data_IF_754967609878
#
_entry.id   IF_754967609878
#
_cell.length_a   1.000
_cell.length_b   1.000
_cell.length_c   1.000
_cell.angle_alpha   90.00
_cell.angle_beta   90.00
_cell.angle_gamma   90.00
#
_symmetry.space_group_name_H-M   'P 1'
#
loop_
_entity.id
_entity.type
_entity.pdbx_description
1 polymer ?
#
# COMPACT_ATOMS: atom_id res chain seq x y z
N UNK A 1 -15.63 1.29 19.25
CA UNK A 1 -15.54 0.03 18.07
C UNK A 1 -15.62 -1.30 18.79
N UNK A 2 -16.34 -2.26 19.32
CA UNK A 2 -15.85 -3.52 19.67
C UNK A 2 -15.08 -4.45 18.78
N UNK A 3 -14.25 -5.15 19.17
CA UNK A 3 -13.50 -6.31 18.60
C UNK A 3 -13.95 -7.78 19.34
N UNK A 4 -14.52 -8.18 17.89
CA UNK A 4 -15.16 -9.74 18.14
C UNK A 4 -14.23 -10.14 17.57
N UNK A 5 -13.91 -11.29 17.87
CA UNK A 5 -13.65 -12.34 17.13
C UNK A 5 -13.96 -13.89 17.43
N UNK A 6 -14.43 -14.44 16.59
CA UNK A 6 -15.09 -15.90 16.65
C UNK A 6 -14.26 -17.15 16.28
N UNK A 7 -13.63 -17.63 17.00
CA UNK A 7 -12.94 -19.07 16.89
C UNK A 7 -13.83 -20.52 16.79
N UNK A 8 -14.29 -20.76 15.41
CA UNK A 8 -13.98 -22.03 15.26
C UNK A 8 -13.53 -23.37 14.97
N UNK A 9 -14.12 -24.56 14.78
CA UNK A 9 -13.14 -25.73 14.26
C UNK A 9 -12.84 -25.74 12.65
N UNK A 10 -13.62 -24.78 11.93
CA UNK A 10 -13.46 -24.41 10.66
C UNK A 10 -12.83 -23.38 10.00
N UNK A 11 -13.05 -21.93 11.14
CA UNK A 11 -12.35 -20.79 10.87
C UNK A 11 -12.52 -19.81 11.92
N UNK A 12 -11.62 -18.90 11.71
CA UNK A 12 -11.47 -17.75 12.32
C UNK A 12 -11.75 -16.60 11.72
N UNK A 13 -12.95 -16.31 12.06
CA UNK A 13 -13.91 -14.88 11.47
C UNK A 13 -13.65 -13.38 12.32
N UNK A 14 -13.14 -11.98 12.21
CA UNK A 14 -13.80 -10.88 12.80
C UNK A 14 -14.36 -10.21 12.47
N UNK A 15 -14.70 -9.00 12.94
CA UNK A 15 -15.14 -7.86 12.20
C UNK A 15 -14.34 -7.18 11.11
N UNK A 16 -14.51 -6.37 10.41
CA UNK A 16 -14.03 -6.05 9.15
C UNK A 16 -13.41 -4.76 9.70
N UNK A 17 -11.96 -5.18 9.91
CA UNK A 17 -10.99 -4.23 9.80
C UNK A 17 -11.13 -2.57 9.48
N UNK A 18 -12.22 -1.88 9.34
CA UNK A 18 -12.53 -0.52 9.01
C UNK A 18 -11.42 0.36 9.06
N UNK A 19 -10.65 0.30 10.20
CA UNK A 19 -8.95 2.04 10.53
C UNK A 19 -8.06 0.81 10.88
N UNK A 20 -7.48 -0.30 10.45
CA UNK A 20 -6.58 -1.22 10.68
C UNK A 20 -5.15 -0.57 9.67
N UNK A 21 -5.80 0.21 8.40
CA UNK A 21 -4.43 0.96 8.01
C UNK A 21 -4.14 1.91 8.63
N UNK A 22 -4.74 2.53 9.15
CA UNK A 22 -4.17 4.04 9.83
C UNK A 22 -3.52 3.88 11.07
N UNK A 23 -4.11 3.21 11.92
CA UNK A 23 -3.37 2.85 12.98
C UNK A 23 -2.08 1.67 12.57
N UNK A 24 -2.20 0.48 11.83
CA UNK A 24 -1.25 -0.38 11.67
C UNK A 24 -0.17 0.65 11.21
N UNK A 25 -0.28 1.85 10.25
CA UNK A 25 0.65 2.55 9.18
C UNK A 25 0.76 3.93 10.07
N UNK A 26 0.50 4.39 10.98
CA UNK A 26 0.13 5.57 11.67
C UNK A 26 1.90 6.65 11.30
N UNK A 27 2.81 5.15 11.71
CA UNK A 27 4.34 5.98 11.74
C UNK A 27 4.65 6.47 10.41
N UNK A 28 4.38 5.67 9.54
CA UNK A 28 4.78 5.30 8.07
C UNK A 28 4.27 7.10 7.64
N UNK A 29 2.55 7.09 7.80
CA UNK A 29 1.97 8.69 7.34
C UNK A 29 2.85 9.80 7.92
N UNK A 30 3.42 9.42 9.36
CA UNK A 30 3.86 10.44 10.04
C UNK A 30 5.39 10.94 9.14
N UNK A 31 6.09 9.99 9.20
CA UNK A 31 7.26 9.53 8.38
C UNK A 31 6.96 10.63 7.25
N UNK A 32 6.10 10.10 6.45
CA UNK A 32 6.31 10.32 5.17
C UNK A 32 5.73 11.95 4.87
N UNK A 33 4.80 12.21 5.95
CA UNK A 33 4.40 13.83 5.79
C UNK A 33 5.73 15.19 6.30
N UNK A 34 6.46 14.67 7.38
CA UNK A 34 7.63 15.08 7.57
C UNK A 34 9.00 15.26 6.93
N UNK A 35 8.96 14.15 6.07
CA UNK A 35 10.02 14.04 4.70
C UNK A 35 9.52 15.20 3.72
N UNK A 36 8.40 14.97 3.16
CA UNK A 36 8.16 16.35 2.03
C UNK A 36 7.31 17.28 3.23
N UNK A 37 7.21 17.73 3.91
CA UNK A 37 7.71 19.04 4.34
C UNK A 37 9.03 19.59 4.54
N UNK A 38 9.99 18.71 4.74
CA UNK A 38 11.42 19.08 4.72
C UNK A 38 11.85 19.16 3.10
N UNK A 39 11.29 18.55 2.25
CA UNK A 39 11.39 18.81 0.92
C UNK A 39 11.22 20.31 0.31
N UNK A 40 9.99 20.95 0.74
CA UNK A 40 9.27 21.41 0.51
C UNK A 40 10.19 22.94 1.02
N UNK A 41 10.87 22.70 2.28
CA UNK A 41 11.73 23.67 2.95
C UNK A 41 13.03 23.63 2.43
N UNK A 42 14.00 22.55 2.02
CA UNK A 42 14.97 22.76 1.84
C UNK A 42 15.04 22.66 0.36
N UNK A 43 14.17 22.95 -0.66
CA UNK A 43 14.02 23.02 -1.98
C UNK A 43 14.73 21.49 -2.73
N UNK A 44 14.40 20.29 -2.11
CA UNK A 44 15.11 19.57 -2.30
C UNK A 44 14.05 18.40 -3.47
N UNK A 45 14.65 17.11 -4.09
CA UNK A 45 13.58 16.44 -4.62
C UNK A 45 13.10 15.11 -3.49
N UNK A 46 11.76 14.78 -3.01
CA UNK A 46 11.45 13.75 -2.71
C UNK A 46 11.80 12.21 -3.15
N UNK A 47 12.51 11.36 -1.79
CA UNK A 47 12.56 9.93 -2.38
C UNK A 47 11.74 9.19 -3.19
N UNK A 48 10.51 9.82 -3.00
CA UNK A 48 9.69 8.78 -4.08
C UNK A 48 8.68 10.51 -4.40
N UNK A 49 8.95 9.91 -6.46
CA UNK A 49 8.77 10.90 -7.28
C UNK A 49 7.19 10.02 -8.20
N UNK A 50 7.20 10.51 -9.16
CA UNK A 50 6.13 10.48 -10.04
C UNK A 50 6.28 9.23 -11.16
N UNK A 51 7.35 9.09 -11.23
CA UNK A 51 8.30 8.11 -11.48
C UNK A 51 7.74 6.35 -10.98
N UNK A 52 7.92 6.62 -9.65
CA UNK A 52 7.71 5.51 -8.74
C UNK A 52 6.49 5.43 -8.94
N UNK A 53 5.52 6.49 -9.49
CA UNK A 53 4.20 6.04 -9.34
C UNK A 53 3.66 5.52 -10.43
N UNK A 54 4.23 5.66 -11.68
CA UNK A 54 4.01 5.31 -12.81
C UNK A 54 4.26 3.63 -13.34
N UNK A 55 5.37 3.40 -12.77
CA UNK A 55 5.96 2.10 -12.71
C UNK A 55 4.78 1.66 -11.44
N UNK A 56 4.53 1.65 -10.35
CA UNK A 56 3.79 0.93 -9.84
C UNK A 56 2.91 0.65 -10.49
N UNK A 57 2.33 1.36 -11.19
CA UNK A 57 0.33 0.86 -12.03
C UNK A 57 0.97 0.45 -13.06
N UNK A 58 2.49 0.12 -13.86
CA UNK A 58 2.39 -0.60 -15.11
C UNK A 58 2.54 -2.41 -14.49
N UNK A 59 3.62 -2.23 -13.51
CA UNK A 59 3.72 -3.63 -12.44
C UNK A 59 2.48 -4.26 -12.42
N UNK A 60 1.25 -3.12 -11.31
CA UNK A 60 0.09 -4.15 -11.60
C UNK A 60 -0.74 -4.37 -12.80
N UNK A 61 -0.68 -3.43 -14.14
CA UNK A 61 -1.14 -4.28 -15.30
C UNK A 61 -0.80 -5.42 -15.64
N UNK A 62 0.68 -5.47 -15.34
CA UNK A 62 1.33 -6.63 -16.48
C UNK A 62 1.21 -7.83 -14.74
N UNK A 63 0.74 -7.26 -14.02
CA UNK A 63 0.89 -9.06 -13.52
C UNK A 63 -0.87 -9.51 -13.36
N UNK A 64 -1.79 -8.07 -13.74
CA UNK A 64 -2.99 -8.70 -13.74
C UNK A 64 -3.21 -9.19 -15.74
N UNK A 65 -2.52 -8.93 -16.16
CA UNK A 65 -2.50 -9.70 -17.51
C UNK A 65 -1.48 -11.24 -17.16
N UNK A 66 -0.43 -11.09 -16.65
CA UNK A 66 0.23 -12.67 -16.45
C UNK A 66 -0.85 -13.06 -15.43
N UNK A 67 -1.69 -13.25 -14.70
CA UNK A 67 -3.18 -13.72 -14.23
C UNK A 67 -3.67 -14.32 -15.60
N UNK A 68 -4.01 -13.00 -16.20
CA UNK A 68 -5.50 -13.72 -17.29
C UNK A 68 -4.73 -14.70 -18.66
N UNK A 69 -3.27 -14.35 -18.82
CA UNK A 69 -2.76 -15.37 -19.96
C UNK A 69 -2.03 -16.72 -19.20
N UNK A 70 -1.76 -16.55 -17.67
CA UNK A 70 -0.61 -17.89 -17.48
C UNK A 70 0.73 -17.51 -17.75
N UNK A 71 1.23 -16.54 -18.09
CA UNK A 71 2.26 -16.08 -19.05
C UNK A 71 2.86 -15.32 -18.01
N UNK A 72 4.09 -15.11 -18.17
CA UNK A 72 4.84 -13.73 -17.94
C UNK A 72 4.66 -12.84 -18.33
N UNK A 73 4.42 -11.55 -18.10
CA UNK A 73 4.65 -10.21 -19.03
C UNK A 73 5.87 -9.32 -18.39
N UNK A 74 6.44 -8.86 -18.90
CA UNK A 74 7.62 -7.95 -18.33
C UNK A 74 7.27 -6.53 -18.84
N UNK A 75 7.48 -5.46 -17.55
CA UNK A 75 7.40 -3.71 -18.16
C UNK A 75 8.55 -3.52 -18.92
N UNK A 76 8.53 -2.31 -19.60
CA UNK A 76 9.65 -1.80 -20.23
C UNK A 76 10.48 -0.47 -18.95
#
# INVERSE_FOLDING_TARGET
>A
PTEVVLHTKGAISGDVLLNFFLERYKDSYLAEMAEFIDCIRNNTEPSVGGIDGLVSVQMGYAALNSLQTGKFVSID
#
